data_IF_166337180489
#
_entry.id   IF_166337180489
#
_cell.length_a   1.000
_cell.length_b   1.000
_cell.length_c   1.000
_cell.angle_alpha   90.00
_cell.angle_beta   90.00
_cell.angle_gamma   90.00
#
_symmetry.space_group_name_H-M   'P 1'
#
loop_
_entity.id
_entity.type
_entity.pdbx_description
1 polymer ?
#
# COMPACT_ATOMS: atom_id res chain seq x y z
N UNK A 1 8.09 8.54 8.38
CA UNK A 1 8.65 7.41 6.99
C UNK A 1 8.05 7.97 6.28
N UNK A 2 8.81 7.99 4.91
CA UNK A 2 8.78 8.09 3.64
C UNK A 2 8.14 6.98 2.70
N UNK A 3 7.17 6.40 2.31
CA UNK A 3 6.91 5.43 1.43
C UNK A 3 6.90 5.67 -0.01
N UNK A 4 6.56 4.90 -0.91
CA UNK A 4 7.13 5.15 -2.53
C UNK A 4 5.36 4.36 -3.01
N UNK A 5 4.22 5.35 -3.50
CA UNK A 5 3.39 5.03 -3.64
C UNK A 5 2.47 4.71 -5.13
N UNK A 6 2.52 4.11 -5.35
CA UNK A 6 2.86 4.48 -7.44
C UNK A 6 3.52 5.50 -8.09
N UNK A 7 4.42 5.74 -7.40
CA UNK A 7 5.39 6.59 -7.94
C UNK A 7 5.69 7.61 -7.05
N UNK A 8 4.91 7.96 -6.68
CA UNK A 8 4.65 9.24 -5.62
C UNK A 8 5.27 9.23 -3.88
N UNK A 9 5.82 9.97 -3.35
CA UNK A 9 6.40 9.77 -2.02
C UNK A 9 5.43 9.91 -0.84
N UNK A 10 5.26 9.41 0.38
CA UNK A 10 4.05 9.83 0.71
C UNK A 10 4.86 9.74 2.50
N UNK A 11 4.54 10.10 3.34
CA UNK A 11 4.59 10.24 4.45
C UNK A 11 3.82 9.47 5.39
N UNK A 12 4.28 8.84 6.39
CA UNK A 12 3.34 8.18 7.24
C UNK A 12 4.36 7.36 8.76
N UNK A 13 3.39 7.53 9.72
CA UNK A 13 3.95 7.03 10.90
C UNK A 13 4.83 5.96 10.95
N UNK A 14 5.56 5.51 11.65
CA UNK A 14 6.73 4.20 11.71
C UNK A 14 5.15 3.53 11.96
N UNK A 15 5.67 2.06 11.72
CA UNK A 15 4.60 0.71 12.49
C UNK A 15 3.01 1.39 11.71
N UNK A 16 3.20 1.93 10.87
CA UNK A 16 1.54 1.74 9.82
C UNK A 16 1.61 0.73 9.26
N UNK A 17 0.44 0.13 8.90
CA UNK A 17 0.51 -1.20 8.45
C UNK A 17 0.24 -0.54 6.42
N UNK A 18 0.17 -2.05 5.99
CA UNK A 18 -0.18 -1.73 4.77
C UNK A 18 -1.68 -1.30 4.37
N UNK A 19 -2.48 -2.07 5.28
CA UNK A 19 -3.92 -1.78 5.49
C UNK A 19 -4.57 -0.15 6.00
N UNK A 20 -3.82 0.15 6.80
CA UNK A 20 -3.69 1.75 7.37
C UNK A 20 -3.65 2.63 6.30
N UNK A 21 -2.03 2.28 5.36
CA UNK A 21 -2.12 3.36 4.46
C UNK A 21 -3.25 3.24 2.97
N UNK A 22 -3.48 2.26 2.77
CA UNK A 22 -4.98 2.09 1.75
C UNK A 22 -6.01 3.08 2.40
N UNK A 23 -6.45 2.63 3.59
CA UNK A 23 -7.16 3.15 4.50
C UNK A 23 -7.25 5.24 4.26
N UNK A 24 -6.07 5.22 4.82
CA UNK A 24 -5.55 6.82 4.39
C UNK A 24 -5.82 7.20 2.66
N UNK A 25 -5.69 6.28 1.97
CA UNK A 25 -5.65 6.93 0.45
C UNK A 25 -7.03 6.60 0.19
N UNK A 26 -8.20 6.34 1.04
CA UNK A 26 -9.49 5.82 0.77
C UNK A 26 -9.70 5.26 -0.53
N UNK A 27 -8.97 3.83 -0.45
CA UNK A 27 -8.12 2.54 -1.75
C UNK A 27 -8.62 1.35 -0.83
N UNK A 28 -9.09 1.75 0.12
CA UNK A 28 -8.90 -0.08 0.85
C UNK A 28 -9.72 -1.28 -0.33
N UNK A 29 -10.68 -0.50 -0.43
CA UNK A 29 -11.68 -1.18 -1.19
C UNK A 29 -11.81 -1.42 -2.59
N UNK A 30 -10.72 -0.31 -3.23
CA UNK A 30 -10.57 -0.29 -4.84
C UNK A 30 -9.15 -0.75 -5.26
N UNK A 31 -8.40 -1.55 -4.07
CA UNK A 31 -7.19 -2.05 -4.62
C UNK A 31 -7.67 -3.88 -4.98
N UNK A 32 -7.07 -3.98 -6.09
CA UNK A 32 -6.94 -5.83 -6.31
C UNK A 32 -5.87 -6.32 -5.92
N UNK A 33 -4.64 -6.18 -5.77
CA UNK A 33 -3.54 -6.43 -5.65
C UNK A 33 -2.69 -5.08 -5.02
N UNK A 34 -1.72 -5.60 -4.43
CA UNK A 34 -0.41 -4.92 -3.57
C UNK A 34 0.25 -5.32 -3.63
N UNK A 35 1.64 -4.94 -4.11
CA UNK A 35 2.98 -5.40 -3.76
C UNK A 35 4.29 -4.13 -2.96
N UNK A 36 4.73 -4.57 -2.44
CA UNK A 36 5.89 -4.05 -1.46
C UNK A 36 7.56 -4.91 -2.62
N UNK A 37 8.35 -3.51 -3.01
CA UNK A 37 9.26 -4.10 -3.46
C UNK A 37 8.93 -4.92 -4.74
N UNK A 38 7.94 -4.63 -5.17
CA UNK A 38 7.65 -6.30 -6.11
C UNK A 38 7.38 -7.39 -5.40
N UNK A 39 7.18 -7.30 -4.54
CA UNK A 39 6.40 -9.11 -3.32
C UNK A 39 5.03 -8.83 -3.32
N UNK A 40 4.11 -9.29 -4.01
CA UNK A 40 2.81 -9.42 -3.67
C UNK A 40 2.08 -9.64 -2.33
N UNK A 41 1.71 -8.90 -1.90
CA UNK A 41 1.44 -9.14 -0.41
C UNK A 41 -0.16 -9.34 -0.41
N UNK A 42 -0.70 -10.33 0.27
CA UNK A 42 -2.13 -10.80 -0.23
C UNK A 42 -2.90 -10.21 0.58
N UNK A 43 -4.13 -9.83 0.38
CA UNK A 43 -5.01 -9.02 1.09
C UNK A 43 -5.53 -9.57 2.67
N UNK A 44 -5.53 -10.69 2.85
CA UNK A 44 -5.53 -11.38 4.34
C UNK A 44 -4.12 -10.57 4.91
N UNK A 45 -3.35 -10.36 4.67
CA UNK A 45 -2.34 -9.98 5.29
C UNK A 45 -1.74 -8.69 5.52
N UNK A 46 -2.71 -7.74 4.67
CA UNK A 46 -2.56 -6.32 4.53
C UNK A 46 -2.45 -6.05 6.25
N UNK A 47 -3.60 -5.99 7.13
CA UNK A 47 -3.87 -5.63 8.39
C UNK A 47 -2.33 -5.90 8.93
N UNK A 48 -1.44 -6.85 8.92
CA UNK A 48 -0.67 -7.19 9.66
C UNK A 48 0.94 -6.69 9.30
N UNK A 49 1.07 -6.55 7.89
CA UNK A 49 2.06 -5.97 7.36
C UNK A 49 2.62 -4.44 7.57
N UNK A 50 3.65 -4.44 8.39
CA UNK A 50 4.23 -3.07 8.95
C UNK A 50 4.85 -2.58 7.20
N UNK A 51 4.86 -1.39 6.95
CA UNK A 51 5.45 -0.89 5.86
C UNK A 51 6.59 -0.33 6.35
N UNK A 52 7.67 0.03 5.80
CA UNK A 52 8.71 0.44 5.89
C UNK A 52 9.75 1.27 5.39
N UNK A 53 10.31 2.16 5.83
CA UNK A 53 10.74 3.50 5.06
C UNK A 53 11.91 3.16 3.85
N UNK A 54 11.58 3.87 2.87
CA UNK A 54 11.95 3.63 1.90
C UNK A 54 11.10 2.32 1.13
N UNK A 55 9.93 1.84 1.26
CA UNK A 55 9.38 0.54 0.77
C UNK A 55 8.69 1.50 -0.67
N UNK A 56 8.96 0.75 -1.72
CA UNK A 56 7.99 1.32 -2.70
C UNK A 56 6.82 0.42 -2.94
N UNK A 57 5.70 1.02 -2.35
CA UNK A 57 4.18 -0.21 -2.84
C UNK A 57 3.63 0.56 -4.34
N UNK A 58 3.10 -0.21 -4.82
CA UNK A 58 2.50 -0.59 -6.04
C UNK A 58 1.28 -0.94 -6.18
N UNK A 59 0.16 -0.27 -6.44
CA UNK A 59 -0.94 -0.70 -6.18
C UNK A 59 -1.79 -0.95 -7.59
N UNK A 60 -2.59 -1.90 -7.65
CA UNK A 60 -3.42 -2.38 -9.00
C UNK A 60 -4.97 -2.14 -8.31
N UNK A 61 -5.41 -1.26 -9.24
CA UNK A 61 -6.90 -0.94 -8.35
C UNK A 61 -8.19 -1.25 -9.75
N UNK A 62 -9.11 -2.01 -9.56
CA UNK A 62 -10.38 -1.78 -9.92
C UNK A 62 -10.62 -0.85 -11.14
N UNK A 63 -10.39 0.40 -10.90
CA UNK A 63 -11.06 1.62 -11.20
C UNK A 63 -10.02 1.97 -12.72
N UNK A 64 -8.76 1.60 -12.94
CA UNK A 64 -8.17 1.49 -13.44
C UNK A 64 -8.57 0.47 -14.85
N UNK A 65 -9.79 0.09 -14.62
CA UNK A 65 -10.49 -0.88 -15.87
C UNK A 65 -11.40 -0.58 -16.00
N UNK A 66 -11.97 0.56 -15.29
CA UNK A 66 -12.97 1.23 -15.32
C UNK A 66 -13.50 2.32 -15.77
#
# INVERSE_FOLDING_TARGET
MTIIVNGQEREFKDNTTLLEVLKSLSLEDKVMAAAINMNIIKQNDWKDYCVEDGDKLELLDFVGGG
#
